data_IF_215962225157
#
_entry.id   IF_215962225157
#
_cell.length_a   1.000
_cell.length_b   1.000
_cell.length_c   1.000
_cell.angle_alpha   90.00
_cell.angle_beta   90.00
_cell.angle_gamma   90.00
#
_symmetry.space_group_name_H-M   'P 1'
#
loop_
_entity.id
_entity.type
_entity.pdbx_description
1 polymer ?
#
# COMPACT_ATOMS: atom_id res chain seq x y z
N UNK A 1 -12.99 -10.94 -6.59
CA UNK A 1 -12.53 -10.07 -6.72
C UNK A 1 -11.97 -8.95 -5.81
N UNK A 2 -12.82 -8.31 -4.68
CA UNK A 2 -12.46 -7.55 -3.81
C UNK A 2 -11.63 -8.26 -2.48
N UNK A 3 -11.60 -9.41 -2.53
CA UNK A 3 -10.99 -9.88 -0.90
C UNK A 3 -9.53 -10.31 -1.79
N UNK A 4 -9.28 -10.01 -2.74
CA UNK A 4 -7.76 -10.41 -3.30
C UNK A 4 -7.18 -9.10 -3.73
N UNK A 5 -7.76 -7.98 -3.97
CA UNK A 5 -7.70 -6.61 -4.11
C UNK A 5 -7.14 -6.15 -2.61
N UNK A 6 -8.05 -6.58 -1.71
CA UNK A 6 -7.58 -6.02 -0.40
C UNK A 6 -6.10 -6.60 0.29
N UNK A 7 -5.85 -8.02 -0.07
CA UNK A 7 -4.68 -8.62 0.34
C UNK A 7 -3.50 -8.09 -0.48
N UNK A 8 -3.55 -7.57 -2.12
CA UNK A 8 -2.81 -7.06 -2.66
C UNK A 8 -2.51 -5.64 -2.25
N UNK A 9 -3.38 -5.51 -1.72
CA UNK A 9 -3.49 -3.83 -0.90
C UNK A 9 -2.72 -3.12 0.22
N UNK A 10 -1.95 -4.89 1.01
CA UNK A 10 -1.75 -4.95 2.10
C UNK A 10 -0.71 -5.07 1.96
N UNK A 11 -0.02 -6.09 1.02
CA UNK A 11 0.97 -6.77 0.64
C UNK A 11 1.90 -5.23 -0.26
N UNK A 12 1.15 -4.52 -0.78
CA UNK A 12 2.13 -3.01 -1.27
C UNK A 12 1.79 -1.94 -0.74
N UNK A 13 1.13 -2.12 0.30
CA UNK A 13 1.39 -0.74 1.65
C UNK A 13 2.54 -1.21 2.43
N UNK A 14 2.84 -2.38 2.75
CA UNK A 14 3.51 -3.08 3.71
C UNK A 14 4.79 -2.57 2.86
N UNK A 15 5.22 -3.28 1.67
CA UNK A 15 6.18 -2.86 0.63
C UNK A 15 6.55 -1.34 0.68
N UNK A 16 5.57 -0.50 0.44
CA UNK A 16 5.97 0.99 0.34
C UNK A 16 6.12 1.64 1.67
N UNK A 17 5.60 0.73 2.99
CA UNK A 17 6.34 1.33 4.42
C UNK A 17 7.56 1.45 4.49
N UNK A 18 7.90 -0.41 4.52
CA UNK A 18 9.76 -0.48 4.24
C UNK A 18 10.28 0.29 3.35
N UNK A 19 9.96 0.33 2.41
CA UNK A 19 11.14 0.91 1.32
C UNK A 19 10.77 2.75 2.02
N UNK A 20 9.90 3.20 2.10
CA UNK A 20 9.63 4.90 2.63
C UNK A 20 10.68 5.27 3.96
N UNK A 21 10.47 3.89 4.96
CA UNK A 21 11.81 3.95 5.74
C UNK A 21 13.60 3.70 5.82
N UNK A 22 13.34 2.69 4.43
CA UNK A 22 15.08 2.65 3.88
C UNK A 22 15.32 4.04 3.57
N UNK A 23 14.52 5.20 3.10
CA UNK A 23 14.66 5.76 1.95
C UNK A 23 15.04 7.30 2.90
N UNK A 24 14.08 7.34 3.63
CA UNK A 24 13.86 8.69 4.64
C UNK A 24 14.70 8.28 5.94
N UNK A 25 15.04 7.02 6.57
CA UNK A 25 15.91 6.81 7.57
C UNK A 25 14.74 7.40 9.26
N UNK A 26 13.61 7.35 8.36
CA UNK A 26 12.86 7.75 9.61
C UNK A 26 12.44 6.65 10.70
N UNK A 27 12.84 7.92 12.31
CA UNK A 27 12.90 7.24 13.11
C UNK A 27 11.15 7.32 13.62
N UNK A 28 10.90 6.25 14.49
CA UNK A 28 9.48 6.41 15.04
C UNK A 28 9.09 7.89 16.84
N UNK A 29 8.94 8.44 15.99
CA UNK A 29 8.09 9.37 17.55
C UNK A 29 6.76 9.22 18.26
N UNK A 30 6.85 7.83 18.53
CA UNK A 30 5.99 7.09 18.93
C UNK A 30 4.60 5.91 18.05
N UNK A 31 4.22 5.77 18.72
CA UNK A 31 2.94 4.12 18.29
C UNK A 31 2.06 4.67 17.23
N UNK A 32 1.37 5.53 17.59
CA UNK A 32 0.34 6.32 16.84
C UNK A 32 0.49 6.82 15.61
N UNK A 33 2.48 7.12 15.74
CA UNK A 33 2.86 7.56 14.53
C UNK A 33 2.89 6.67 13.30
N UNK A 34 3.39 5.11 13.96
CA UNK A 34 3.47 4.11 12.75
C UNK A 34 2.23 3.58 12.25
N UNK A 35 1.42 3.73 13.37
CA UNK A 35 0.03 3.17 12.96
C UNK A 35 -0.56 3.80 11.86
N UNK A 36 -0.42 5.07 11.92
CA UNK A 36 -0.95 6.47 11.05
C UNK A 36 -0.53 6.11 9.65
N UNK A 37 1.29 5.97 9.81
CA UNK A 37 2.04 5.68 8.58
C UNK A 37 1.57 4.42 7.88
N UNK A 38 1.62 3.68 8.55
CA UNK A 38 0.64 2.44 8.09
C UNK A 38 -0.22 1.53 7.52
N UNK A 39 -1.34 3.13 8.17
CA UNK A 39 -2.74 2.85 7.27
C UNK A 39 -2.71 4.08 6.27
N UNK A 40 -1.73 5.05 5.86
CA UNK A 40 -1.57 5.59 4.57
C UNK A 40 -0.82 4.49 3.69
N UNK A 41 0.24 4.21 3.89
CA UNK A 41 0.59 3.00 2.66
C UNK A 41 -0.37 1.93 2.35
N UNK A 42 -1.31 1.78 3.56
CA UNK A 42 -1.81 0.72 2.74
C UNK A 42 -2.95 1.13 1.93
N UNK A 43 -3.70 2.89 2.31
CA UNK A 43 -4.51 3.26 1.34
C UNK A 43 -3.76 3.67 -0.06
N UNK A 44 -2.51 3.71 -0.12
CA UNK A 44 -2.09 4.37 -1.49
C UNK A 44 -1.80 2.70 -2.14
N UNK A 45 -1.42 2.04 -1.29
CA UNK A 45 -1.45 0.06 -1.79
C UNK A 45 -2.68 -0.29 -2.67
N UNK A 46 -3.79 0.32 -1.73
CA UNK A 46 -5.13 0.02 -2.46
C UNK A 46 -5.76 1.01 -3.68
N UNK A 47 -4.83 1.83 -3.51
CA UNK A 47 -5.18 3.17 -5.06
C UNK A 47 -4.47 2.35 -6.75
N UNK A 48 -3.08 1.89 -5.98
CA UNK A 48 -2.12 1.09 -7.12
C UNK A 48 -2.66 -0.33 -7.73
N UNK A 49 -3.13 -0.79 -6.56
CA UNK A 49 -3.52 -2.41 -7.10
C UNK A 49 -5.11 -2.48 -7.67
N UNK A 50 -5.98 -1.07 -7.20
CA UNK A 50 -7.08 -1.11 -7.87
C UNK A 50 -6.97 -0.40 -9.55
N UNK A 51 -6.01 0.74 -9.54
CA UNK A 51 -5.72 1.18 -10.62
C UNK A 51 -5.16 -0.31 -11.81
N UNK A 52 -4.13 -0.77 -11.27
CA UNK A 52 -3.34 -1.46 -11.81
C UNK A 52 -4.50 -3.16 -12.67
N UNK A 53 -5.19 -3.29 -11.50
CA UNK A 53 -6.63 -5.02 -12.13
C UNK A 53 -7.50 -3.81 -12.57
N UNK A 54 -7.76 -2.69 -12.34
CA UNK A 54 -8.51 -2.01 -13.99
C UNK A 54 -8.15 -2.22 -15.11
N UNK A 55 -6.83 -1.23 -15.36
CA UNK A 55 -6.00 -1.04 -16.25
C UNK A 55 -5.87 -2.94 -17.25
N UNK A 56 -5.42 -4.14 -16.26
CA UNK A 56 -5.64 -5.56 -16.50
C UNK A 56 -6.83 -6.09 -17.37
N UNK A 57 -8.12 -5.39 -16.81
CA UNK A 57 -8.95 -5.83 -17.05
C UNK A 57 -9.74 -5.08 -18.87
N UNK A 58 -9.17 -3.77 -19.21
CA UNK A 58 -9.43 -3.02 -20.04
C UNK A 58 -8.56 -3.75 -20.86
N UNK A 59 -7.75 -3.77 -20.78
CA UNK A 59 -6.54 -4.61 -21.98
C UNK A 59 -7.15 -5.75 -22.58
N UNK A 60 -7.25 -6.54 -21.29
CA UNK A 60 -7.93 -8.05 -21.85
C UNK A 60 -9.36 -8.09 -22.33
N UNK A 61 -10.16 -6.66 -22.03
CA UNK A 61 -11.66 -7.01 -23.17
C UNK A 61 -11.78 -6.46 -24.86
#
# INVERSE_FOLDING_TARGET
>A
MTTIVLILSIIVGIVLWVIYHQLFNVAYFGSTAMIAEFFICVVIGFYIVSHVIGFFVDLFR
#
